data_IF_767533421873
#
_entry.id   IF_767533421873
#
_cell.length_a   1.000
_cell.length_b   1.000
_cell.length_c   1.000
_cell.angle_alpha   90.00
_cell.angle_beta   90.00
_cell.angle_gamma   90.00
#
_symmetry.space_group_name_H-M   'P 1'
#
loop_
_entity.id
_entity.type
_entity.pdbx_description
1 polymer ?
#
# COMPACT_ATOMS: atom_id res chain seq x y z
N UNK A 1 20.67 6.59 6.80
CA UNK A 1 19.48 6.37 6.28
C UNK A 1 18.92 4.57 6.04
N UNK A 2 17.84 4.23 6.41
CA UNK A 2 17.89 3.04 5.88
C UNK A 2 18.30 2.43 4.11
N UNK A 3 18.77 1.91 3.91
CA UNK A 3 19.57 1.34 2.69
C UNK A 3 18.37 -0.10 2.28
N UNK A 4 18.27 -0.10 1.24
CA UNK A 4 18.06 -1.52 0.34
C UNK A 4 18.60 -2.18 -0.09
N UNK A 5 19.42 -3.38 -0.02
CA UNK A 5 19.93 -4.09 -0.99
C UNK A 5 19.23 -4.79 -2.39
N UNK A 6 19.91 -5.27 -3.61
CA UNK A 6 19.32 -5.48 -4.53
C UNK A 6 18.61 -6.68 -4.34
N UNK A 7 19.31 -7.57 -3.66
CA UNK A 7 18.43 -9.05 -2.78
C UNK A 7 17.10 -8.74 -2.22
N UNK A 8 16.84 -7.31 -1.56
CA UNK A 8 15.69 -7.34 -0.43
C UNK A 8 14.81 -6.53 -1.47
N UNK A 9 15.29 -5.40 -2.85
CA UNK A 9 14.08 -4.75 -3.97
C UNK A 9 13.66 -5.98 -4.57
N UNK A 10 14.44 -6.87 -4.75
CA UNK A 10 13.90 -8.01 -5.68
C UNK A 10 12.82 -8.85 -5.10
N UNK A 11 13.04 -8.78 -3.81
CA UNK A 11 12.01 -10.10 -2.96
C UNK A 11 10.76 -8.88 -2.55
N UNK A 12 10.56 -7.62 -2.58
CA UNK A 12 9.74 -7.00 -2.48
C UNK A 12 9.04 -7.06 -4.03
N UNK A 13 9.85 -6.71 -4.74
CA UNK A 13 9.00 -6.89 -6.90
C UNK A 13 8.62 -8.09 -6.61
N UNK A 14 9.17 -9.71 -6.16
CA UNK A 14 8.26 -10.93 -6.64
C UNK A 14 6.98 -10.76 -5.35
N UNK A 15 6.93 -10.24 -4.32
CA UNK A 15 6.01 -10.14 -3.14
C UNK A 15 4.87 -9.19 -3.82
N UNK A 16 5.30 -8.01 -4.38
CA UNK A 16 4.12 -6.97 -5.25
C UNK A 16 3.60 -8.08 -5.88
N UNK A 17 4.57 -8.28 -6.78
CA UNK A 17 3.89 -9.04 -8.03
C UNK A 17 2.68 -10.18 -7.46
N UNK A 18 3.17 -10.86 -6.46
CA UNK A 18 1.92 -11.66 -6.70
C UNK A 18 0.69 -11.75 -5.50
N UNK A 19 0.86 -10.16 -5.09
CA UNK A 19 -0.15 -9.57 -4.86
C UNK A 19 -1.02 -8.62 -5.74
N UNK A 20 -0.67 -8.22 -6.52
CA UNK A 20 -1.07 -7.00 -7.87
C UNK A 20 -2.39 -7.60 -8.30
N UNK A 21 -2.71 -8.82 -9.22
CA UNK A 21 -3.81 -9.01 -9.46
C UNK A 21 -4.77 -9.04 -8.57
N UNK A 22 -4.66 -9.27 -6.74
CA UNK A 22 -5.67 -9.43 -5.86
C UNK A 22 -5.68 -7.53 -5.56
N UNK A 23 -5.00 -6.84 -5.82
CA UNK A 23 -4.92 -5.55 -5.23
C UNK A 23 -5.15 -4.41 -6.41
N UNK A 24 -5.37 -5.38 -7.45
CA UNK A 24 -6.54 -4.27 -9.12
C UNK A 24 -7.83 -4.54 -8.84
N UNK A 25 -8.56 -5.99 -8.38
CA UNK A 25 -9.21 -6.48 -8.40
C UNK A 25 -10.26 -5.47 -7.05
N UNK A 26 -9.68 -5.40 -5.93
CA UNK A 26 -9.56 -4.69 -4.90
C UNK A 26 -9.98 -3.38 -5.12
N UNK A 27 -9.47 -2.62 -6.42
CA UNK A 27 -9.68 -1.18 -6.78
C UNK A 27 -10.90 -1.36 -8.07
N UNK A 28 -10.93 -1.84 -8.34
CA UNK A 28 -11.84 -2.68 -9.07
C UNK A 28 -11.71 -1.69 -10.81
N UNK A 29 -10.51 -2.11 -10.62
CA UNK A 29 -9.26 -1.75 -11.98
C UNK A 29 -9.35 -2.83 -12.81
N UNK A 30 -9.45 -2.95 -14.71
CA UNK A 30 -9.15 -3.40 -15.49
C UNK A 30 -7.57 -3.67 -15.73
N UNK A 31 -6.75 -4.42 -16.31
CA UNK A 31 -5.38 -4.43 -16.64
C UNK A 31 -4.92 -3.16 -17.28
N UNK A 32 -6.11 -2.51 -17.96
CA UNK A 32 -5.76 -1.34 -19.01
C UNK A 32 -5.73 -0.34 -18.04
N UNK A 33 -6.87 0.01 -17.11
CA UNK A 33 -7.06 1.35 -15.92
C UNK A 33 -5.76 1.48 -15.81
N UNK A 34 -5.24 -0.02 -14.92
CA UNK A 34 -4.36 -0.34 -13.98
C UNK A 34 -2.70 0.22 -14.98
N UNK A 35 -2.35 -0.08 -15.93
CA UNK A 35 -1.65 0.41 -16.84
C UNK A 35 -1.63 1.89 -17.12
N UNK A 36 -2.93 2.43 -17.79
CA UNK A 36 -3.13 3.97 -17.70
C UNK A 36 -2.96 4.69 -16.39
N UNK A 37 -3.13 4.18 -15.15
CA UNK A 37 -2.57 4.78 -14.55
C UNK A 37 -1.18 4.73 -13.63
N UNK A 38 -0.31 3.95 -13.99
CA UNK A 38 1.09 3.50 -13.68
C UNK A 38 2.16 4.14 -14.83
N UNK A 39 1.32 4.34 -16.11
CA UNK A 39 2.08 4.70 -17.11
C UNK A 39 2.75 2.96 -17.90
N UNK A 40 2.19 2.49 -17.73
CA UNK A 40 2.93 0.70 -17.86
C UNK A 40 1.66 0.66 -18.77
N UNK A 41 2.53 -0.47 -20.08
CA UNK A 41 1.16 -0.83 -21.55
C UNK A 41 0.34 -1.75 -20.45
N UNK A 42 -1.14 -2.50 -20.80
CA UNK A 42 -1.87 -3.32 -20.41
C UNK A 42 -1.25 -4.77 -20.65
N UNK A 43 -0.06 -4.69 -21.87
CA UNK A 43 0.37 -6.20 -21.89
C UNK A 43 1.49 -6.44 -20.87
N UNK A 44 2.08 -4.72 -20.71
CA UNK A 44 3.34 -5.03 -19.26
C UNK A 44 2.85 -5.79 -17.92
N UNK A 45 1.46 -4.81 -17.75
CA UNK A 45 0.40 -4.79 -16.81
C UNK A 45 0.43 -7.07 -16.58
N UNK A 46 -0.27 -7.56 -17.65
CA UNK A 46 -0.93 -8.80 -18.20
C UNK A 46 0.28 -9.47 -17.85
N UNK A 47 1.70 -9.33 -18.07
CA UNK A 47 2.85 -10.60 -18.20
C UNK A 47 3.43 -10.26 -16.70
N UNK A 48 3.70 -9.06 -16.08
CA UNK A 48 3.87 -8.99 -14.55
C UNK A 48 2.90 -9.68 -13.35
N UNK A 49 1.51 -9.55 -14.36
CA UNK A 49 0.64 -10.38 -12.70
C UNK A 49 0.67 -12.40 -13.75
N UNK A 50 1.34 -12.07 -14.69
CA UNK A 50 1.22 -14.11 -14.91
C UNK A 50 2.73 -14.44 -14.96
N UNK A 51 3.60 -13.78 -14.13
CA UNK A 51 5.19 -13.82 -13.73
C UNK A 51 6.15 -13.96 -15.17
N UNK A 52 5.45 -13.71 -16.07
CA UNK A 52 6.27 -13.73 -17.39
C UNK A 52 7.52 -12.38 -17.43
N UNK A 53 7.16 -11.46 -16.71
CA UNK A 53 8.04 -10.31 -17.03
C UNK A 53 8.35 -10.21 -15.09
N UNK A 54 9.55 -9.73 -14.96
CA UNK A 54 9.68 -9.99 -13.58
C UNK A 54 9.86 -7.90 -13.20
N UNK A 55 8.54 -8.07 -12.14
CA UNK A 55 8.55 -6.53 -12.03
C UNK A 55 9.84 -5.75 -11.83
N UNK A 56 10.43 -4.87 -12.43
CA UNK A 56 11.43 -3.72 -11.90
C UNK A 56 11.00 -2.51 -10.56
N UNK A 57 12.13 -2.72 -10.35
CA UNK A 57 11.94 -1.31 -8.80
C UNK A 57 11.15 0.17 -9.50
N UNK A 58 11.07 0.53 -10.37
CA UNK A 58 10.48 1.23 -11.35
C UNK A 58 9.02 0.68 -10.98
N UNK A 59 8.62 0.09 -12.20
CA UNK A 59 7.16 -0.75 -12.02
C UNK A 59 6.86 -0.56 -10.84
N UNK A 60 7.61 -0.93 -9.28
CA UNK A 60 7.25 -1.25 -8.08
C UNK A 60 6.83 0.17 -7.65
N UNK A 61 7.25 0.98 -7.81
CA UNK A 61 7.29 2.72 -7.66
C UNK A 61 5.72 3.38 -7.81
N UNK A 62 6.11 3.16 -9.32
CA UNK A 62 4.84 3.73 -10.14
C UNK A 62 3.12 2.99 -9.48
N UNK A 63 3.61 1.41 -9.43
CA UNK A 63 2.11 0.72 -8.69
C UNK A 63 1.97 0.94 -7.22
N UNK A 64 3.25 1.32 -5.78
CA UNK A 64 3.29 2.26 -4.75
C UNK A 64 2.55 3.09 -4.92
N UNK A 65 2.57 4.14 -5.39
CA UNK A 65 2.10 5.58 -5.66
C UNK A 65 0.44 5.44 -5.79
N UNK A 66 0.06 4.40 -6.51
CA UNK A 66 -1.75 4.54 -6.26
C UNK A 66 -1.65 3.67 -5.37
N UNK A 67 -0.89 2.83 -4.84
CA UNK A 67 -1.67 1.95 -3.62
C UNK A 67 -1.59 3.18 -2.20
N UNK A 68 -0.59 3.80 -1.78
CA UNK A 68 -0.77 4.72 -1.26
C UNK A 68 -1.56 5.93 -0.89
N UNK A 69 -2.18 6.66 -2.23
CA UNK A 69 -3.41 7.30 -2.47
C UNK A 69 -4.77 6.66 -2.55
N UNK A 70 -4.92 5.41 -2.31
CA UNK A 70 -5.80 4.45 -2.10
C UNK A 70 -6.25 3.81 -0.88
N UNK A 71 -7.40 4.66 -0.02
CA UNK A 71 -7.35 3.46 1.74
C UNK A 71 -7.74 2.37 1.27
N UNK A 72 -8.20 1.35 0.32
CA UNK A 72 -8.42 0.49 0.29
C UNK A 72 -7.41 -0.25 -0.03
N UNK A 73 -6.24 -0.19 -0.74
CA UNK A 73 -5.26 -0.59 -0.84
C UNK A 73 -4.27 -0.48 0.51
N UNK A 74 -4.34 0.70 1.01
CA UNK A 74 -3.65 0.73 2.43
C UNK A 74 -4.07 0.01 3.27
N UNK A 75 -5.44 -0.06 3.27
CA UNK A 75 -6.10 -1.45 4.50
C UNK A 75 -5.37 -2.63 3.94
N UNK A 76 -5.39 -2.74 2.62
CA UNK A 76 -4.95 -4.71 2.07
C UNK A 76 -3.60 -4.76 2.80
N UNK A 77 -2.53 -3.32 2.04
CA UNK A 77 -1.07 -3.61 3.09
C UNK A 77 -0.52 -3.81 3.98
N UNK A 78 -1.33 -3.11 5.22
CA UNK A 78 -1.55 -3.23 6.25
C UNK A 78 -1.95 -5.09 7.27
N UNK A 79 -3.38 -4.96 6.36
CA UNK A 79 -4.10 -6.56 7.25
C UNK A 79 -2.70 -7.43 6.29
N UNK A 80 -1.88 -7.65 5.52
CA UNK A 80 -1.32 -8.25 4.73
C UNK A 80 0.35 -8.25 5.39
N UNK A 81 0.89 -7.53 6.07
CA UNK A 81 2.10 -7.05 6.17
C UNK A 81 3.02 -6.57 4.84
N UNK A 82 2.71 -6.38 4.22
CA UNK A 82 2.70 -6.39 2.64
C UNK A 82 4.31 -5.66 2.86
N UNK A 83 5.28 -6.44 1.90
CA UNK A 83 6.27 -5.40 2.04
C UNK A 83 7.42 -5.07 3.25
N UNK A 84 6.92 -4.74 4.15
CA UNK A 84 7.19 -4.83 5.70
C UNK A 84 7.49 -3.28 5.95
N UNK A 85 8.24 -2.91 7.42
CA UNK A 85 8.84 -1.79 7.81
C UNK A 85 9.54 -1.10 7.31
N UNK A 86 10.93 -2.22 6.64
CA UNK A 86 11.62 -1.60 6.30
C UNK A 86 11.26 -0.83 5.02
N UNK A 87 10.49 -1.39 4.07
CA UNK A 87 10.42 -0.61 2.69
C UNK A 87 9.62 0.62 2.72
N UNK A 88 9.17 0.64 4.43
CA UNK A 88 8.17 2.10 4.68
C UNK A 88 9.42 3.11 4.76
N UNK A 89 10.77 2.53 6.01
CA UNK A 89 11.52 3.43 6.63
C UNK A 89 12.69 4.02 5.18
N UNK A 90 12.68 3.00 4.40
CA UNK A 90 13.45 3.20 2.90
C UNK A 90 12.62 4.12 2.19
N UNK A 91 11.20 4.04 1.68
CA UNK A 91 10.68 4.67 0.98
C UNK A 91 10.17 6.93 1.86
N UNK A 92 10.42 6.33 2.81
CA UNK A 92 10.63 7.60 3.74
C UNK A 92 11.59 8.76 3.84
N UNK A 93 12.76 7.88 3.57
CA UNK A 93 14.17 8.39 4.09
C UNK A 93 14.79 8.51 5.76
N UNK A 94 13.86 7.23 6.07
CA UNK A 94 14.28 7.33 7.74
C UNK A 94 15.56 6.35 8.01
N UNK A 95 16.53 6.93 9.07
CA UNK A 95 17.13 5.94 9.93
C UNK A 95 16.65 4.85 10.57
N UNK A 96 17.69 3.96 10.64
CA UNK A 96 17.41 2.12 11.29
C UNK A 96 16.60 2.04 12.43
N UNK A 97 17.08 2.95 13.69
CA UNK A 97 16.30 3.15 14.31
C UNK A 97 14.97 3.63 14.76
N UNK A 98 14.60 4.19 13.48
CA UNK A 98 13.67 4.92 13.40
C UNK A 98 12.54 4.59 13.04
N UNK A 99 11.17 4.32 13.71
CA UNK A 99 10.27 3.69 13.36
C UNK A 99 9.43 4.45 12.40
N UNK A 100 8.72 3.62 11.00
CA UNK A 100 8.22 4.25 9.86
C UNK A 100 7.19 4.68 10.19
N UNK A 101 6.61 6.02 9.60
CA UNK A 101 5.02 6.74 9.76
C UNK A 101 4.23 5.97 9.16
N UNK A 102 3.00 5.56 10.03
CA UNK A 102 1.78 4.91 9.61
C UNK A 102 0.61 5.62 9.53
N UNK A 103 0.24 5.96 8.35
CA UNK A 103 -0.80 7.07 8.33
C UNK A 103 -2.16 5.94 8.21
N UNK A 104 -2.74 6.01 9.75
CA UNK A 104 -4.29 5.24 9.54
C UNK A 104 -4.78 6.08 9.52
N UNK A 105 -5.62 6.26 8.12
CA UNK A 105 -6.69 6.88 7.82
C UNK A 105 -8.15 6.02 8.60
N UNK A 106 -8.46 6.97 9.45
CA UNK A 106 -9.77 7.14 10.41
C UNK A 106 -10.79 7.11 9.41
N UNK A 107 -11.80 6.55 9.34
CA UNK A 107 -13.43 7.13 8.42
C UNK A 107 -13.80 8.32 9.89
N UNK A 108 -14.37 9.37 9.28
CA UNK A 108 -15.15 10.26 9.93
C UNK A 108 -16.19 10.26 10.63
N UNK A 109 -16.71 8.82 10.25
CA UNK A 109 -18.06 8.40 10.89
C UNK A 109 -17.75 7.95 11.83
N UNK A 110 -16.80 7.06 12.18
CA UNK A 110 -15.99 6.57 13.06
C UNK A 110 -16.03 7.20 14.24
N UNK A 111 -14.90 8.20 14.00
CA UNK A 111 -14.74 9.40 15.07
C UNK A 111 -15.99 10.31 15.63
N UNK A 112 -16.79 10.84 14.86
CA UNK A 112 -18.08 11.38 15.17
C UNK A 112 -18.62 9.89 16.04
N UNK A 113 -18.96 8.70 15.80
CA UNK A 113 -19.97 7.77 16.31
C UNK A 113 -18.87 7.58 17.68
N UNK A 114 -17.41 7.75 18.08
CA UNK A 114 -17.14 7.41 19.10
C UNK A 114 -16.88 8.83 20.34
N UNK A 115 -16.95 10.32 19.51
CA UNK A 115 -17.56 11.63 20.31
C UNK A 115 -18.51 11.64 20.77
N UNK A 116 -19.25 11.20 20.29
CA UNK A 116 -20.53 11.00 20.52
C UNK A 116 -20.57 9.86 21.68
N UNK A 117 -20.65 8.75 21.68
CA UNK A 117 -20.41 8.38 22.54
C UNK A 117 -19.86 8.33 23.96
N UNK A 118 -18.95 9.29 23.82
CA UNK A 118 -17.93 9.91 25.05
C UNK A 118 -18.35 10.89 25.69
N UNK A 119 -19.55 11.61 24.91
CA UNK A 119 -20.08 12.88 25.63
C UNK A 119 -21.64 12.31 26.30
N UNK A 120 -22.26 11.23 25.76
CA UNK A 120 -23.49 10.94 26.14
C UNK A 120 -22.98 10.13 27.67
N UNK A 121 -21.79 9.54 27.45
CA UNK A 121 -21.31 8.42 28.54
C UNK A 121 -20.51 9.74 29.59
N UNK A 122 -20.29 10.88 29.69
CA UNK A 122 -20.20 12.01 30.39
C UNK A 122 -21.65 12.88 30.74
N UNK A 123 -22.61 12.71 29.94
CA UNK A 123 -23.57 13.37 30.87
C UNK A 123 -24.43 12.49 31.36
N UNK A 124 -24.79 11.24 31.19
CA UNK A 124 -24.84 9.92 32.02
C UNK A 124 -24.18 9.67 33.61
N UNK A 125 -23.34 10.31 33.54
CA UNK A 125 -22.43 9.99 34.94
C UNK A 125 -22.08 11.43 35.83
N UNK A 126 -23.03 12.43 35.92
CA UNK A 126 -23.46 13.22 36.94
C UNK A 126 -24.72 13.05 36.80
#
# INVERSE_FOLDING_TARGET
MVELTAKEKKAMCEELTAHLPKIRKLLSLTQADLGNLTGLSRVTISQIESGKVKMTWLHLNAIMFICAVNLRSKEYFYANNLLGTRFLQFVQGKDENIPPDINVSVRTELITAYRDLIEHKAEQGK
#
